data_IF_063485351914
#
_entry.id   IF_063485351914
#
_cell.length_a   1.000
_cell.length_b   1.000
_cell.length_c   1.000
_cell.angle_alpha   90.00
_cell.angle_beta   90.00
_cell.angle_gamma   90.00
#
_symmetry.space_group_name_H-M   'P 1'
#
loop_
_entity.id
_entity.type
_entity.pdbx_description
1 polymer ?
#
# COMPACT_ATOMS: atom_id res chain seq x y z
N UNK A 1 -12.79 -14.48 4.64
CA UNK A 1 -12.27 -14.56 3.01
C UNK A 1 -13.09 -14.51 2.34
N UNK A 2 -13.86 -13.47 1.20
CA UNK A 2 -14.53 -13.24 0.49
C UNK A 2 -14.31 -13.84 -0.59
N UNK A 3 -15.24 -15.24 -0.44
CA UNK A 3 -15.64 -16.51 -1.89
C UNK A 3 -15.35 -15.30 -3.10
N UNK A 4 -14.56 -15.30 -3.76
CA UNK A 4 -13.99 -14.51 -5.16
C UNK A 4 -14.26 -16.08 -5.85
N UNK A 5 -15.55 -16.37 -6.49
CA UNK A 5 -14.96 -17.23 -8.29
C UNK A 5 -14.73 -16.72 -9.13
N UNK A 6 -13.62 -17.67 -9.49
CA UNK A 6 -12.40 -17.03 -10.19
C UNK A 6 -12.85 -18.03 -11.64
N UNK A 7 -12.96 -17.39 -12.90
CA UNK A 7 -13.04 -18.36 -13.85
C UNK A 7 -11.42 -19.12 -13.87
N UNK A 8 -11.45 -20.42 -14.37
CA UNK A 8 -10.33 -21.67 -13.94
C UNK A 8 -9.51 -21.10 -15.63
N UNK A 9 -8.63 -20.49 -15.77
CA UNK A 9 -7.38 -20.43 -17.04
C UNK A 9 -7.36 -21.96 -17.48
N UNK A 10 -7.34 -21.81 -18.94
CA UNK A 10 -7.10 -23.34 -19.59
C UNK A 10 -6.16 -23.43 -19.66
N UNK A 11 -5.47 -23.08 -19.21
CA UNK A 11 -3.62 -22.56 -19.79
C UNK A 11 -3.32 -23.64 -18.27
N UNK A 12 -1.99 -24.29 -17.96
CA UNK A 12 -1.63 -24.92 -16.77
C UNK A 12 -0.79 -23.68 -16.04
N UNK A 13 -1.26 -24.01 -14.61
CA UNK A 13 -0.40 -22.68 -14.03
C UNK A 13 0.95 -22.20 -14.27
N UNK A 14 2.09 -23.92 -14.23
CA UNK A 14 3.34 -23.25 -14.90
C UNK A 14 3.32 -22.48 -16.42
N UNK A 15 2.58 -22.10 -17.09
CA UNK A 15 2.79 -21.53 -18.47
C UNK A 15 2.17 -19.92 -18.08
N UNK A 16 1.90 -19.66 -17.18
CA UNK A 16 1.57 -18.32 -16.94
C UNK A 16 2.09 -17.27 -15.72
N UNK A 17 2.32 -16.74 -15.61
CA UNK A 17 2.67 -15.56 -14.89
C UNK A 17 1.83 -14.31 -14.34
N UNK A 18 2.05 -14.19 -12.84
CA UNK A 18 1.59 -12.93 -12.54
C UNK A 18 2.40 -11.39 -12.27
N UNK A 19 2.14 -10.65 -12.83
CA UNK A 19 2.64 -9.22 -12.91
C UNK A 19 2.31 -8.14 -11.94
N UNK A 20 3.00 -7.84 -11.47
CA UNK A 20 2.20 -6.82 -10.37
C UNK A 20 3.11 -5.43 -10.22
N UNK A 21 2.64 -4.07 -9.79
CA UNK A 21 3.43 -3.30 -9.54
C UNK A 21 2.70 -3.08 -7.98
N UNK A 22 3.85 -3.11 -6.56
CA UNK A 22 3.56 -2.74 -5.92
C UNK A 22 4.63 -1.32 -4.70
N UNK A 23 3.56 -0.59 -3.99
CA UNK A 23 4.28 0.27 -3.64
C UNK A 23 4.14 0.60 -1.86
N UNK A 24 5.52 -0.18 -1.58
CA UNK A 24 5.62 -0.38 0.24
C UNK A 24 5.23 0.60 0.75
N UNK A 25 4.59 0.28 1.94
CA UNK A 25 4.33 1.47 2.48
C UNK A 25 5.59 2.02 3.79
N UNK A 26 5.65 3.64 4.16
CA UNK A 26 6.86 4.07 4.84
C UNK A 26 7.08 3.57 5.79
N UNK A 27 6.28 2.62 6.74
CA UNK A 27 6.25 2.65 7.91
C UNK A 27 7.51 2.32 8.51
N UNK A 28 8.93 1.71 7.98
CA UNK A 28 9.95 1.81 8.83
C UNK A 28 10.71 3.43 8.32
N UNK A 29 10.41 4.17 7.31
CA UNK A 29 11.09 5.27 7.20
C UNK A 29 10.71 6.17 8.07
N UNK A 30 11.48 6.44 8.73
CA UNK A 30 11.30 7.11 10.24
C UNK A 30 11.02 8.73 9.43
N UNK A 31 12.01 9.01 8.79
CA UNK A 31 11.98 10.53 7.56
C UNK A 31 11.41 11.03 6.93
N UNK A 32 9.85 10.03 6.31
CA UNK A 32 9.61 9.84 5.16
C UNK A 32 8.60 11.51 5.26
N UNK A 33 8.38 11.80 6.64
CA UNK A 33 7.67 13.02 6.48
C UNK A 33 8.44 14.64 6.36
N UNK A 34 10.01 14.49 6.71
CA UNK A 34 10.59 15.33 6.37
C UNK A 34 10.98 15.22 5.47
N UNK A 35 11.73 14.63 4.49
CA UNK A 35 11.90 14.02 3.40
C UNK A 35 11.32 14.89 2.00
N UNK A 36 9.98 14.84 2.60
CA UNK A 36 8.98 14.93 1.36
C UNK A 36 8.43 16.82 1.99
N UNK A 37 8.93 17.15 2.73
CA UNK A 37 8.59 18.53 3.44
C UNK A 37 7.21 18.92 3.84
N UNK A 38 7.13 17.65 4.60
CA UNK A 38 5.26 17.33 4.90
C UNK A 38 4.94 18.44 5.68
N UNK A 39 3.71 18.96 5.76
CA UNK A 39 3.08 20.11 6.30
C UNK A 39 3.09 20.09 7.98
N UNK A 40 2.65 19.20 7.85
CA UNK A 40 2.23 18.29 9.35
C UNK A 40 3.16 18.01 10.42
N UNK A 41 4.15 17.67 9.02
CA UNK A 41 5.65 17.13 10.13
C UNK A 41 6.35 18.75 10.18
N UNK A 42 6.41 19.68 9.74
CA UNK A 42 6.79 21.17 9.31
C UNK A 42 6.52 22.19 10.74
N UNK A 43 4.47 21.98 10.61
CA UNK A 43 4.07 22.86 11.14
C UNK A 43 2.91 22.10 12.50
N UNK A 44 3.22 20.90 12.53
CA UNK A 44 2.09 20.07 13.52
C UNK A 44 0.81 19.97 12.53
N UNK A 45 -0.11 19.47 13.42
CA UNK A 45 -1.32 19.03 13.06
C UNK A 45 -2.36 19.29 14.60
N UNK A 46 -3.93 19.30 13.92
CA UNK A 46 -4.98 18.98 14.53
C UNK A 46 -6.17 17.83 13.96
N UNK A 47 -5.93 16.87 14.77
CA UNK A 47 -6.96 16.19 14.34
C UNK A 47 -8.31 16.01 15.12
N UNK A 48 -9.75 16.32 14.52
CA UNK A 48 -10.76 16.73 14.88
C UNK A 48 -11.48 15.56 14.88
N UNK A 49 -12.00 15.12 15.90
CA UNK A 49 -12.95 13.42 15.98
C UNK A 49 -14.15 13.69 16.92
N UNK A 50 -15.17 13.04 16.60
CA UNK A 50 -16.33 13.16 16.76
C UNK A 50 -16.03 11.40 17.50
N UNK A 51 -16.38 11.51 18.79
CA UNK A 51 -16.77 10.25 19.71
C UNK A 51 -17.63 9.64 19.68
N UNK A 52 -19.18 10.55 19.35
CA UNK A 52 -20.37 10.58 19.41
C UNK A 52 -21.03 8.62 18.30
N UNK A 53 -19.91 9.08 17.50
CA UNK A 53 -19.96 7.44 16.58
C UNK A 53 -18.73 6.74 16.56
N UNK A 54 -19.24 5.63 16.37
CA UNK A 54 -18.37 3.90 16.76
C UNK A 54 -16.94 4.81 15.94
N UNK A 55 -16.82 4.77 14.67
CA UNK A 55 -15.74 5.36 14.12
C UNK A 55 -14.88 6.20 14.83
N UNK A 56 -15.50 7.05 15.22
CA UNK A 56 -14.74 8.47 16.15
C UNK A 56 -14.24 7.63 17.53
N UNK A 57 -15.16 6.86 18.33
CA UNK A 57 -14.38 6.35 18.84
C UNK A 57 -13.30 5.62 19.27
N UNK A 58 -13.21 4.65 18.12
CA UNK A 58 -12.08 4.07 17.50
C UNK A 58 -11.07 4.83 17.02
N UNK A 59 -11.02 5.68 16.25
CA UNK A 59 -9.78 6.59 15.88
C UNK A 59 -9.53 7.35 16.98
N UNK A 60 -10.31 7.88 18.24
CA UNK A 60 -9.71 8.72 19.52
C UNK A 60 -8.93 7.13 20.19
N UNK A 61 -9.41 6.30 20.27
CA UNK A 61 -8.46 5.25 20.89
C UNK A 61 -7.26 4.98 20.44
N UNK A 62 -7.33 4.98 18.99
CA UNK A 62 -6.22 4.46 18.45
C UNK A 62 -5.02 5.60 18.40
N UNK A 63 -5.58 6.83 18.21
CA UNK A 63 -4.47 8.04 19.01
C UNK A 63 -4.19 7.88 20.22
N UNK A 64 -4.91 7.38 21.72
CA UNK A 64 -4.58 7.62 22.65
C UNK A 64 -3.31 6.56 23.00
N UNK A 65 -3.39 4.93 22.09
CA UNK A 65 -2.89 4.00 22.75
C UNK A 65 -2.15 3.28 21.78
N UNK A 66 -2.63 3.96 20.39
CA UNK A 66 -1.93 2.80 19.43
C UNK A 66 -0.85 4.18 18.31
N UNK A 67 -1.23 5.14 18.02
CA UNK A 67 -0.49 5.79 17.72
C UNK A 67 1.03 6.12 17.67
N UNK A 68 1.14 6.19 18.87
CA UNK A 68 2.76 6.15 19.30
C UNK A 68 3.52 7.52 19.21
N UNK A 69 2.35 8.83 18.96
CA UNK A 69 2.68 9.98 19.10
C UNK A 69 2.20 10.75 20.27
N UNK A 70 3.28 11.74 20.54
CA UNK A 70 2.50 13.44 21.72
C UNK A 70 1.81 13.92 20.84
N UNK A 71 0.65 13.92 22.11
CA UNK A 71 -0.52 14.69 21.46
C UNK A 71 -0.97 15.96 23.09
N UNK A 72 -1.48 16.79 22.30
CA UNK A 72 -2.32 17.57 23.62
C UNK A 72 -3.43 17.20 23.48
N UNK A 73 -4.43 16.85 24.37
CA UNK A 73 -5.98 16.65 24.32
C UNK A 73 -6.63 17.84 24.50
N UNK A 74 -7.75 18.20 23.97
CA UNK A 74 -8.97 19.15 24.40
C UNK A 74 -10.21 18.75 23.74
N UNK A 75 -11.80 19.28 24.61
CA UNK A 75 -12.65 19.18 24.87
C UNK A 75 -13.09 20.94 23.53
N UNK A 76 -14.08 20.91 22.47
CA UNK A 76 -14.20 21.95 21.28
C UNK A 76 -15.49 22.09 22.44
N UNK A 77 -15.81 23.25 21.36
CA UNK A 77 -17.37 24.21 21.77
C UNK A 77 -18.27 23.44 21.01
N UNK A 78 -17.68 23.05 20.36
CA UNK A 78 -18.66 21.78 19.39
C UNK A 78 -18.64 20.31 19.52
N UNK A 79 -18.09 20.12 20.70
CA UNK A 79 -18.34 18.84 21.59
C UNK A 79 -17.39 17.67 21.00
N UNK A 80 -16.69 18.25 20.21
CA UNK A 80 -15.71 17.72 19.58
C UNK A 80 -14.35 17.22 19.80
N UNK A 81 -13.31 16.19 19.72
CA UNK A 81 -12.33 16.16 20.63
C UNK A 81 -11.20 16.27 19.65
N UNK A 82 -10.39 17.70 20.04
CA UNK A 82 -9.55 17.78 19.44
C UNK A 82 -8.06 17.60 19.63
N UNK A 83 -6.99 16.56 19.10
CA UNK A 83 -6.05 16.11 19.61
C UNK A 83 -4.85 16.95 18.82
N UNK A 84 -4.24 17.85 19.68
CA UNK A 84 -2.89 18.56 18.65
C UNK A 84 -1.74 17.81 18.78
N UNK A 85 -1.12 17.77 17.56
CA UNK A 85 0.60 16.87 17.37
C UNK A 85 1.05 18.30 16.91
N UNK A 86 2.39 18.68 17.80
CA UNK A 86 3.69 19.43 17.63
C UNK A 86 4.14 18.87 16.18
N UNK A 87 4.95 19.99 15.69
CA UNK A 87 6.17 19.44 14.95
C UNK A 87 7.01 19.02 15.07
N UNK A 88 7.01 18.09 14.46
CA UNK A 88 8.74 17.40 13.83
C UNK A 88 8.11 15.75 13.93
N UNK A 89 6.89 15.31 14.11
CA UNK A 89 6.15 14.19 14.52
C UNK A 89 5.77 13.57 13.13
N UNK A 90 5.62 12.32 12.75
CA UNK A 90 5.31 11.94 11.87
C UNK A 90 3.62 11.86 11.68
N UNK A 91 3.21 12.02 10.11
CA UNK A 91 1.67 12.48 10.69
C UNK A 91 1.19 11.28 10.37
N UNK A 92 -0.04 10.87 9.77
CA UNK A 92 -0.75 10.02 9.86
C UNK A 92 -0.83 9.29 8.53
N UNK A 93 -0.53 9.98 7.75
CA UNK A 93 -0.75 9.84 6.03
C UNK A 93 0.83 9.16 5.81
N UNK A 94 0.86 7.86 4.85
CA UNK A 94 1.84 7.71 4.42
C UNK A 94 2.46 8.28 3.13
N UNK A 95 3.56 8.25 3.02
CA UNK A 95 4.28 9.45 1.95
C UNK A 95 4.75 8.70 0.60
N UNK A 96 4.67 7.23 0.46
CA UNK A 96 5.45 6.37 -0.29
C UNK A 96 7.01 6.97 -0.86
N UNK A 97 7.77 7.14 -0.25
CA UNK A 97 8.88 7.41 -0.11
C UNK A 97 9.81 6.15 -0.98
N UNK A 98 9.46 5.02 -0.65
CA UNK A 98 9.64 3.76 -0.90
C UNK A 98 9.42 3.94 -2.81
N UNK A 99 10.25 3.52 -3.75
CA UNK A 99 10.34 3.50 -5.11
C UNK A 99 9.07 2.40 -5.14
N UNK A 100 8.44 2.26 -6.04
CA UNK A 100 7.76 1.11 -6.82
C UNK A 100 8.41 -0.18 -6.86
N UNK A 101 7.79 -1.14 -6.63
CA UNK A 101 8.53 -2.58 -6.72
C UNK A 101 8.04 -3.42 -7.69
N UNK A 102 8.87 -3.59 -9.00
CA UNK A 102 8.46 -3.94 -10.23
C UNK A 102 8.26 -5.77 -10.45
N UNK A 103 7.34 -6.49 -10.20
CA UNK A 103 7.51 -7.84 -10.12
C UNK A 103 6.73 -8.90 -11.03
N UNK A 104 7.43 -9.76 -11.67
CA UNK A 104 6.86 -10.81 -12.15
C UNK A 104 7.18 -11.79 -11.55
N UNK A 105 5.96 -12.90 -11.74
CA UNK A 105 6.39 -14.09 -10.68
C UNK A 105 5.74 -15.29 -11.72
N UNK A 106 6.02 -16.51 -11.44
CA UNK A 106 5.49 -17.49 -11.81
C UNK A 106 4.06 -17.95 -11.46
N UNK A 107 3.20 -18.43 -12.44
CA UNK A 107 1.75 -19.04 -11.87
C UNK A 107 0.56 -17.39 -11.92
N UNK A 108 -0.38 -18.35 -11.32
CA UNK A 108 -1.24 -17.07 -11.23
C UNK A 108 -2.29 -17.33 -9.76
N UNK A 109 -3.14 -17.14 -9.68
CA UNK A 109 -3.98 -17.08 -8.32
C UNK A 109 -3.96 -18.67 -7.30
N UNK A 110 -3.83 -19.73 -8.52
CA UNK A 110 -3.71 -20.94 -8.28
C UNK A 110 -2.01 -21.38 -7.40
N UNK A 111 -1.32 -20.71 -7.41
CA UNK A 111 -0.09 -20.57 -6.45
C UNK A 111 1.26 -20.30 -7.74
N UNK A 112 2.20 -20.25 -7.40
CA UNK A 112 3.56 -20.36 -8.34
C UNK A 112 4.52 -21.41 -8.19
N UNK A 113 4.13 -22.61 -8.02
CA UNK A 113 4.87 -24.21 -8.16
C UNK A 113 5.99 -24.62 -8.33
N UNK A 114 6.41 -23.12 -9.32
CA UNK A 114 8.09 -23.65 -9.69
C UNK A 114 8.87 -22.04 -8.99
N UNK A 115 8.42 -21.63 -8.04
CA UNK A 115 8.73 -20.80 -7.22
C UNK A 115 9.55 -19.56 -8.01
N UNK A 116 9.18 -19.21 -9.26
CA UNK A 116 10.19 -18.36 -10.75
C UNK A 116 9.79 -16.88 -9.73
N UNK A 117 10.23 -16.14 -9.85
CA UNK A 117 10.14 -14.28 -8.94
C UNK A 117 11.35 -13.64 -9.57
N UNK A 118 11.05 -12.90 -10.09
CA UNK A 118 11.63 -11.65 -10.95
C UNK A 118 11.33 -10.22 -10.99
N UNK A 119 12.51 -9.02 -9.68
CA UNK A 119 12.31 -8.35 -9.63
C UNK A 119 13.15 -6.92 -10.74
N UNK A 120 12.44 -6.53 -11.34
CA UNK A 120 12.89 -5.53 -12.25
C UNK A 120 13.12 -3.98 -11.53
N UNK A 121 14.53 -3.76 -11.83
CA UNK A 121 15.19 -2.54 -11.80
C UNK A 121 14.38 -0.87 -11.99
N UNK A 122 14.05 -1.63 -13.24
CA UNK A 122 13.24 -0.32 -14.25
C UNK A 122 11.89 -0.72 -14.97
N UNK A 123 10.73 0.15 -14.72
CA UNK A 123 9.51 0.07 -15.01
C UNK A 123 9.61 -0.26 -16.60
N UNK A 124 10.48 0.10 -17.48
CA UNK A 124 10.41 -0.23 -19.10
C UNK A 124 10.56 -1.56 -19.41
N UNK A 125 11.44 -2.57 -18.13
CA UNK A 125 11.98 -3.66 -18.46
C UNK A 125 11.26 -4.79 -18.23
N UNK A 126 10.26 -4.42 -17.18
CA UNK A 126 9.00 -5.00 -16.45
C UNK A 126 7.56 -4.94 -17.75
N UNK A 127 7.53 -3.62 -18.24
CA UNK A 127 6.22 -3.46 -19.24
C UNK A 127 7.02 -4.85 -20.43
N UNK A 128 8.16 -4.61 -21.14
CA UNK A 128 9.22 -5.42 -21.90
C UNK A 128 8.57 -6.93 -21.87
N UNK A 129 8.72 -7.74 -20.37
CA UNK A 129 9.39 -8.88 -20.05
C UNK A 129 7.53 -9.12 -20.25
N UNK A 130 6.61 -8.51 -19.57
CA UNK A 130 5.33 -8.47 -19.92
C UNK A 130 4.72 -8.28 -20.99
N UNK A 131 5.01 -7.86 -22.15
CA UNK A 131 4.41 -7.66 -23.72
C UNK A 131 5.22 -8.91 -24.04
N UNK A 132 6.50 -9.39 -23.81
CA UNK A 132 7.30 -10.81 -24.66
C UNK A 132 6.03 -11.91 -24.10
N UNK A 133 5.67 -11.88 -22.73
CA UNK A 133 5.12 -12.63 -21.99
C UNK A 133 3.40 -12.90 -22.79
N UNK A 134 2.95 -12.16 -23.04
CA UNK A 134 1.52 -12.36 -23.79
C UNK A 134 1.68 -12.32 -25.06
N UNK A 135 2.90 -11.86 -26.03
CA UNK A 135 2.91 -12.31 -27.39
C UNK A 135 3.47 -14.01 -27.41
N UNK A 136 4.06 -14.42 -26.49
CA UNK A 136 4.25 -16.34 -26.47
C UNK A 136 2.95 -16.73 -26.24
N UNK A 137 2.33 -16.42 -25.10
CA UNK A 137 0.90 -16.92 -25.19
C UNK A 137 -0.27 -16.59 -26.37
N UNK A 138 -0.03 -15.89 -26.89
CA UNK A 138 -1.06 -15.59 -28.15
C UNK A 138 -0.41 -16.39 -29.39
N UNK A 139 1.31 -16.77 -29.37
CA UNK A 139 1.48 -17.46 -30.32
C UNK A 139 1.02 -18.62 -30.44
N UNK A 140 1.49 -19.05 -28.96
CA UNK A 140 0.84 -20.58 -28.26
C UNK A 140 -0.63 -20.97 -28.92
N UNK A 141 -1.46 -19.44 -28.42
CA UNK A 141 -2.98 -19.90 -28.81
C UNK A 141 -3.09 -20.33 -30.03
N UNK A 142 -2.37 -19.51 -30.81
CA UNK A 142 -2.35 -19.47 -32.65
C UNK A 142 -1.65 -21.07 -33.06
N UNK A 143 -0.88 -21.44 -32.44
CA UNK A 143 -0.81 -22.63 -33.31
C UNK A 143 -0.90 -23.76 -32.86
N UNK A 144 -1.67 -23.88 -31.98
CA UNK A 144 -2.60 -25.21 -31.35
C UNK A 144 -2.24 -25.76 -30.61
#
# INVERSE_FOLDING_TARGET
MRHINRIPPKLPVTAVKTYAILSPHDTAVKSACETVGCKAWRQGWTSLIDESTDLGRAQASYIRHGAGRTFREQRTAEGLTAFRFDSGQRCFRDHLTYPEVYLARGGDWRGNPRGERRLHTRPADWVEDFGLHQQRLNDAQQRG
#
